data_IF_993954429696
#
_entry.id   IF_993954429696
#
_cell.length_a   1.000
_cell.length_b   1.000
_cell.length_c   1.000
_cell.angle_alpha   90.00
_cell.angle_beta   90.00
_cell.angle_gamma   90.00
#
_symmetry.space_group_name_H-M   'P 1'
#
loop_
_entity.id
_entity.type
_entity.pdbx_description
1 polymer ?
#
# COMPACT_ATOMS: atom_id res chain seq x y z
N UNK A 1 -0.05 -27.74 11.35
CA UNK A 1 -0.02 -26.04 10.72
C UNK A 1 1.43 -25.99 10.67
N UNK A 2 1.69 -26.03 9.90
CA UNK A 2 3.56 -26.24 9.33
C UNK A 2 3.08 -25.32 7.64
N UNK A 3 2.38 -25.29 6.81
CA UNK A 3 2.34 -26.04 5.25
C UNK A 3 3.11 -24.51 4.76
N UNK A 4 3.06 -23.28 5.50
CA UNK A 4 4.10 -22.02 4.71
C UNK A 4 4.99 -21.68 5.41
N UNK A 5 5.13 -22.33 6.37
CA UNK A 5 7.08 -22.25 7.44
C UNK A 5 8.16 -21.33 6.50
N UNK A 6 7.65 -22.44 5.64
CA UNK A 6 8.97 -22.66 4.97
C UNK A 6 8.70 -21.79 2.98
N UNK A 7 7.85 -20.89 3.22
CA UNK A 7 7.54 -20.52 2.22
C UNK A 7 8.17 -18.97 1.59
N UNK A 8 8.46 -19.02 0.59
CA UNK A 8 9.46 -18.16 0.21
C UNK A 8 9.08 -17.30 -1.08
N UNK A 9 9.11 -15.91 -1.19
CA UNK A 9 9.41 -15.16 -2.34
C UNK A 9 10.40 -14.75 -2.55
N UNK A 10 10.51 -14.40 -3.66
CA UNK A 10 11.90 -13.57 -4.18
C UNK A 10 11.45 -12.42 -4.74
N UNK A 11 11.96 -11.38 -4.40
CA UNK A 11 11.44 -10.57 -5.53
C UNK A 11 11.55 -10.28 -6.87
N UNK A 12 12.03 -11.40 -7.66
CA UNK A 12 11.70 -11.27 -9.04
C UNK A 12 10.27 -11.97 -9.19
N UNK A 13 10.32 -12.92 -8.19
CA UNK A 13 8.55 -13.27 -8.05
C UNK A 13 7.55 -12.54 -7.76
N UNK A 14 7.76 -11.60 -7.19
CA UNK A 14 6.83 -10.22 -6.52
C UNK A 14 7.10 -9.62 -7.95
N UNK A 15 7.80 -9.02 -8.32
CA UNK A 15 7.57 -8.20 -9.46
C UNK A 15 7.07 -9.11 -11.00
N UNK A 16 7.18 -10.18 -10.96
CA UNK A 16 6.15 -10.98 -11.91
C UNK A 16 4.81 -10.96 -11.62
N UNK A 17 4.34 -11.21 -10.40
CA UNK A 17 2.89 -10.85 -9.66
C UNK A 17 2.37 -9.74 -10.46
N UNK A 18 2.99 -8.64 -10.36
CA UNK A 18 2.55 -7.62 -10.26
C UNK A 18 2.41 -6.94 -12.31
N UNK A 19 3.16 -8.02 -13.07
CA UNK A 19 3.23 -8.16 -14.57
C UNK A 19 1.28 -8.84 -14.81
N UNK A 20 1.54 -9.86 -13.88
CA UNK A 20 0.17 -10.67 -14.27
C UNK A 20 -0.71 -10.10 -13.74
N UNK A 21 -0.55 -9.24 -13.00
CA UNK A 21 -2.01 -7.98 -12.17
C UNK A 21 -2.86 -9.11 -11.32
N UNK A 22 -1.84 -9.92 -10.77
CA UNK A 22 -1.83 -10.32 -9.03
C UNK A 22 -1.76 -9.48 -7.71
N UNK A 23 -2.41 -8.22 -7.97
CA UNK A 23 -2.82 -7.81 -7.09
C UNK A 23 -3.85 -7.77 -5.83
N UNK A 24 -3.23 -7.14 -4.39
CA UNK A 24 -3.77 -7.07 -3.31
C UNK A 24 -4.71 -5.78 -3.40
N UNK A 25 -6.26 -5.67 -2.64
CA UNK A 25 -7.17 -4.49 -2.38
C UNK A 25 -6.98 -4.40 -1.05
N UNK A 26 -6.67 -3.19 -0.48
CA UNK A 26 -6.61 -3.02 1.17
C UNK A 26 -7.89 -1.90 1.37
N UNK A 27 -8.40 -1.81 2.10
CA UNK A 27 -9.48 -0.64 2.40
C UNK A 27 -9.84 -0.40 3.95
N UNK A 28 -8.98 0.36 4.01
CA UNK A 28 -8.55 0.79 5.74
C UNK A 28 -10.00 1.61 6.37
N UNK A 29 -10.19 2.03 5.42
CA UNK A 29 -11.98 2.94 5.34
C UNK A 29 -13.01 2.79 6.77
N UNK A 30 -13.06 1.62 7.12
CA UNK A 30 -13.81 1.04 7.95
C UNK A 30 -13.38 0.98 9.65
N UNK A 31 -12.19 1.31 9.62
CA UNK A 31 -11.00 1.46 10.46
C UNK A 31 -10.24 2.76 11.22
N UNK A 32 -10.32 4.09 9.84
CA UNK A 32 -9.77 5.08 10.03
C UNK A 32 -9.86 5.71 11.31
N UNK A 33 -11.35 6.01 11.78
CA UNK A 33 -11.36 6.94 12.47
C UNK A 33 -10.82 6.37 13.56
N UNK A 34 -10.92 5.32 13.78
CA UNK A 34 -10.23 4.78 14.92
C UNK A 34 -9.44 5.08 15.25
N UNK A 35 -8.42 4.98 14.68
CA UNK A 35 -6.58 4.68 14.29
C UNK A 35 -6.42 6.50 14.69
N UNK A 36 -7.41 7.34 13.94
CA UNK A 36 -7.12 8.61 14.08
C UNK A 36 -7.19 9.36 15.53
N UNK A 37 -8.56 8.56 16.11
CA UNK A 37 -8.70 9.12 17.13
C UNK A 37 -8.28 10.44 17.61
N UNK A 38 -9.52 11.48 16.68
CA UNK A 38 -9.41 12.70 16.67
C UNK A 38 -8.18 13.40 16.12
N UNK A 39 -6.61 12.97 15.90
CA UNK A 39 -6.04 13.67 15.11
C UNK A 39 -5.54 13.77 14.15
N UNK A 40 -5.02 14.92 13.85
CA UNK A 40 -4.88 15.53 12.57
C UNK A 40 -3.13 15.51 12.80
N UNK A 41 -3.04 15.67 11.23
CA UNK A 41 -1.85 15.23 10.45
C UNK A 41 -0.73 14.22 11.20
N UNK A 42 -1.55 13.25 11.46
CA UNK A 42 -0.49 11.71 11.60
C UNK A 42 -0.25 11.30 10.34
N UNK A 43 1.13 10.78 11.02
CA UNK A 43 1.59 10.43 9.45
C UNK A 43 1.76 8.90 9.57
N UNK A 44 1.49 8.41 7.98
CA UNK A 44 1.16 6.83 7.91
C UNK A 44 2.46 6.32 7.07
N UNK A 45 2.79 5.25 7.24
CA UNK A 45 3.40 4.41 7.08
C UNK A 45 3.17 3.30 6.43
N UNK A 46 3.51 2.32 4.95
CA UNK A 46 3.03 1.49 4.02
C UNK A 46 4.04 0.99 3.89
N UNK A 47 4.10 -0.20 3.93
CA UNK A 47 5.08 -1.42 3.69
C UNK A 47 4.56 -1.90 2.59
N UNK A 48 5.66 -2.68 1.49
CA UNK A 48 4.63 -3.00 0.22
C UNK A 48 3.64 -2.41 0.52
N UNK A 49 3.32 -1.12 -0.20
CA UNK A 49 2.29 -0.20 -0.16
C UNK A 49 1.98 -0.87 -2.07
N UNK A 50 2.49 -1.08 -2.95
CA UNK A 50 2.30 -1.34 -3.93
C UNK A 50 1.60 -0.11 -4.95
N UNK A 51 0.05 -0.12 -4.85
CA UNK A 51 -0.69 0.98 -5.13
C UNK A 51 -1.67 1.07 -4.65
N UNK A 52 -1.86 0.80 -3.25
CA UNK A 52 -2.82 1.31 -2.08
C UNK A 52 -3.26 2.31 -2.60
N UNK A 53 -4.65 2.75 -2.41
CA UNK A 53 -5.34 3.68 -3.19
C UNK A 53 -5.91 4.53 -1.49
N UNK A 54 -5.75 3.68 -0.28
CA UNK A 54 -5.74 4.67 0.69
C UNK A 54 -5.11 5.63 1.24
N UNK A 55 -3.35 5.03 0.48
CA UNK A 55 -2.37 6.43 0.71
C UNK A 55 -3.00 7.85 0.20
N UNK A 56 -3.58 7.79 -1.30
CA UNK A 56 -3.88 9.03 -2.05
C UNK A 56 -5.45 9.56 -0.86
N UNK A 57 -5.67 9.12 -0.31
CA UNK A 57 -6.93 9.37 0.86
C UNK A 57 -6.59 9.82 1.91
N UNK A 58 -5.84 9.12 2.38
CA UNK A 58 -5.34 9.96 3.96
C UNK A 58 -4.09 11.43 3.49
N UNK A 59 -3.49 11.27 2.26
CA UNK A 59 -2.89 12.89 2.00
C UNK A 59 -3.94 13.47 1.82
N UNK A 60 -5.12 13.73 1.02
CA UNK A 60 -6.62 14.36 0.55
C UNK A 60 -6.80 14.91 1.86
N UNK A 61 -6.97 13.99 3.20
CA UNK A 61 -7.02 13.88 4.33
C UNK A 61 -6.16 15.26 5.43
N UNK A 62 -5.16 15.19 4.40
CA UNK A 62 -4.42 16.43 5.02
C UNK A 62 -2.73 15.25 6.19
N UNK A 63 -2.64 13.66 6.04
CA UNK A 63 -2.08 13.26 6.76
C UNK A 63 -0.74 12.67 5.56
N UNK A 64 0.33 13.02 6.65
CA UNK A 64 1.67 12.47 5.68
C UNK A 64 1.69 11.05 5.36
N UNK A 65 2.27 10.48 4.07
CA UNK A 65 2.38 9.17 3.80
C UNK A 65 3.43 8.99 2.97
N UNK A 66 4.11 7.86 3.84
CA UNK A 66 5.81 7.21 3.07
C UNK A 66 4.83 5.92 3.07
N UNK A 67 5.79 5.59 1.54
CA UNK A 67 5.23 4.21 1.20
C UNK A 67 6.60 3.53 0.70
N UNK A 68 6.72 2.40 0.84
CA UNK A 68 7.88 1.58 0.40
C UNK A 68 7.36 -0.08 -0.84
N UNK A 69 7.48 0.04 -1.88
CA UNK A 69 7.56 -1.29 -2.79
C UNK A 69 8.67 -1.68 -3.46
N UNK A 70 9.08 -2.83 -3.65
CA UNK A 70 9.64 -2.93 -5.01
C UNK A 70 9.31 -2.90 -6.37
N UNK A 71 8.06 -3.19 -6.73
CA UNK A 71 7.42 -2.69 -7.94
C UNK A 71 7.32 -1.41 -8.42
N UNK A 72 7.89 -1.09 -9.08
CA UNK A 72 8.18 0.25 -9.68
C UNK A 72 6.65 0.80 -10.65
N UNK A 73 5.94 -0.81 -11.10
CA UNK A 73 4.62 -0.63 -12.15
C UNK A 73 3.68 -0.19 -11.02
N UNK A 74 4.03 -0.78 -9.72
CA UNK A 74 2.73 -0.05 -8.69
C UNK A 74 3.26 1.16 -8.37
N UNK A 75 4.11 1.47 -8.20
CA UNK A 75 4.46 3.22 -7.68
C UNK A 75 4.04 4.21 -8.44
N UNK A 76 4.68 3.88 -10.32
CA UNK A 76 3.65 4.11 -11.11
C UNK A 76 2.42 4.98 -10.87
N UNK A 77 1.28 4.16 -11.16
CA UNK A 77 0.04 3.45 -11.47
C UNK A 77 -0.16 4.67 -9.85
N UNK A 78 0.35 4.51 -9.01
CA UNK A 78 -0.46 5.14 -7.76
C UNK A 78 -0.03 6.63 -8.37
N UNK A 79 1.34 7.55 -8.16
CA UNK A 79 1.64 9.17 -8.98
C UNK A 79 0.48 9.07 -9.65
N UNK A 80 0.35 8.24 -11.29
CA UNK A 80 -0.66 8.77 -12.59
C UNK A 80 -1.61 8.88 -11.76
N UNK A 81 -2.45 8.07 -10.77
CA UNK A 81 -3.73 7.98 -10.58
C UNK A 81 -3.88 8.98 -9.28
N UNK A 82 -3.17 9.59 -8.67
CA UNK A 82 -3.20 10.59 -7.39
C UNK A 82 -3.45 11.73 -8.54
N UNK A 83 -2.81 11.80 -9.60
CA UNK A 83 -2.40 13.56 -10.14
C UNK A 83 -1.48 14.09 -9.66
N UNK A 84 -0.20 13.60 -8.70
CA UNK A 84 0.92 13.95 -8.42
C UNK A 84 2.43 13.11 -9.24
#
# INVERSE_FOLDING_TARGET
MEAQAYRVRTLGEWEQGWKEGEIGSHMLESYIDKVLCELKGVRFFFPLCGKAVDMKWLVDMGHPVVGVDIAEMGIRHVFEMSGI
#
